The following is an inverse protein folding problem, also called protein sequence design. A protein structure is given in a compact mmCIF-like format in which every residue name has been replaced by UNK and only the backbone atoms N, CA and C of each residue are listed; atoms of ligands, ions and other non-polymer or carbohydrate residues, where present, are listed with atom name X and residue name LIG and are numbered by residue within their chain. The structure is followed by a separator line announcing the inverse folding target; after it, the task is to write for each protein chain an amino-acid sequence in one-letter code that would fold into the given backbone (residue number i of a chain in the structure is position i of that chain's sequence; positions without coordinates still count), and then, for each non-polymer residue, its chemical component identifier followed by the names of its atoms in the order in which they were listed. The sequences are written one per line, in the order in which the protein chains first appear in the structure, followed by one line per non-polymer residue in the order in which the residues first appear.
data_IF_691757510393
#
_entry.id   IF_691757510393
#
_cell.length_a   1.000
_cell.length_b   1.000
_cell.length_c   1.000
_cell.angle_alpha   90.00
_cell.angle_beta   90.00
_cell.angle_gamma   90.00
#
_symmetry.space_group_name_H-M   'P 1'
#
loop_
_entity.id
_entity.type
_entity.pdbx_description
1 polymer ?
#
# COMPACT_ATOMS: atom_id res chain seq x y z
N UNK A 1 -10.74 -3.97 -0.63
CA UNK A 1 -9.29 -2.78 -1.24
C UNK A 1 -8.25 -3.84 -1.73
N UNK A 2 -7.98 -2.97 -3.03
CA UNK A 2 -6.43 -3.19 -3.73
C UNK A 2 -5.64 -2.49 -3.50
N UNK A 3 -4.38 -3.24 -3.30
CA UNK A 3 -2.85 -2.60 -2.87
C UNK A 3 -2.18 -3.09 -4.27
N UNK A 4 -1.16 -2.27 -5.25
CA UNK A 4 -0.51 -2.68 -5.72
C UNK A 4 1.17 -2.46 -5.26
N UNK A 5 1.70 -3.03 -5.60
CA UNK A 5 3.85 -2.92 -5.40
C UNK A 5 3.79 -3.00 -6.48
N UNK A 6 4.49 -1.69 -7.34
CA UNK A 6 5.47 -1.77 -8.33
C UNK A 6 7.38 -1.87 -8.04
N UNK A 7 7.68 -1.93 -7.16
CA UNK A 7 8.67 -2.53 -6.64
C UNK A 7 9.02 -3.58 -6.24
N UNK A 8 8.28 -4.22 -5.23
CA UNK A 8 8.57 -5.55 -5.07
C UNK A 8 7.17 -6.28 -5.50
N UNK A 9 6.98 -7.33 -6.26
CA UNK A 9 6.01 -7.81 -6.87
C UNK A 9 5.57 -9.49 -6.03
N UNK A 10 6.27 -9.78 -5.33
CA UNK A 10 6.15 -10.97 -3.97
C UNK A 10 6.64 -10.37 -2.69
N UNK A 11 6.14 -8.77 -2.27
CA UNK A 11 6.22 -8.69 -1.26
C UNK A 11 5.34 -8.98 0.02
N UNK A 12 5.86 -9.59 0.84
CA UNK A 12 5.31 -10.01 2.42
C UNK A 12 5.31 -9.44 3.46
N UNK A 13 4.33 -8.57 4.04
CA UNK A 13 3.87 -7.74 5.34
C UNK A 13 3.34 -8.75 6.26
N UNK A 14 4.49 -8.96 6.33
CA UNK A 14 4.26 -10.30 7.84
C UNK A 14 3.12 -9.88 9.02
N UNK A 15 3.80 -8.55 9.72
CA UNK A 15 2.96 -7.74 10.59
C UNK A 15 1.23 -7.51 10.33
N UNK A 16 1.12 -7.55 9.29
CA UNK A 16 -0.72 -7.19 8.69
C UNK A 16 -1.01 -8.26 7.73
N UNK A 17 0.18 -9.94 7.78
CA UNK A 17 -0.74 -10.95 7.11
C UNK A 17 -1.21 -10.55 5.73
N UNK A 18 -0.41 -9.80 5.22
CA UNK A 18 -0.49 -9.26 3.70
C UNK A 18 0.47 -10.03 2.74
N UNK A 19 0.13 -10.57 1.42
CA UNK A 19 1.23 -10.76 0.43
C UNK A 19 0.53 -10.53 -0.59
N UNK A 20 1.70 -10.13 -1.16
CA UNK A 20 1.26 -9.48 -2.43
C UNK A 20 1.89 -10.43 -3.63
N UNK A 21 1.00 -10.82 -4.63
CA UNK A 21 1.58 -11.68 -5.81
C UNK A 21 1.61 -11.15 -6.93
N UNK A 22 2.36 -10.80 -7.83
CA UNK A 22 2.58 -10.14 -9.22
C UNK A 22 2.85 -8.51 -8.87
N UNK A 23 2.40 -8.62 -7.81
CA UNK A 23 2.38 -6.84 -7.47
C UNK A 23 1.19 -6.56 -6.67
N UNK A 24 0.29 -7.17 -6.85
CA UNK A 24 -0.75 -7.33 -6.41
C UNK A 24 -1.45 -7.77 -4.85
N UNK A 25 -1.61 -7.34 -4.10
CA UNK A 25 -2.65 -7.33 -2.48
C UNK A 25 -3.94 -7.19 -2.59
N UNK A 26 -4.83 -8.13 -2.27
CA UNK A 26 -6.50 -8.01 -1.81
C UNK A 26 -6.11 -7.66 -0.03
N UNK A 27 -6.61 -6.62 0.31
CA UNK A 27 -7.13 -6.24 1.83
C UNK A 27 -8.27 -6.29 1.98
N UNK A 28 -9.41 -6.53 2.90
CA UNK A 28 -10.30 -7.14 3.42
C UNK A 28 -10.72 -5.93 4.40
N UNK A 29 -9.46 -5.77 5.39
CA UNK A 29 -9.64 -4.90 6.63
C UNK A 29 -9.67 -3.47 6.34
N UNK A 30 -9.86 -2.54 6.76
CA UNK A 30 -9.93 -0.82 6.70
C UNK A 30 -8.44 -0.69 7.50
N UNK A 31 -7.95 -1.35 8.66
CA UNK A 31 -7.11 -0.94 9.64
C UNK A 31 -5.93 -1.18 8.60
N UNK A 32 -5.97 -2.79 8.07
CA UNK A 32 -4.76 -2.84 7.25
C UNK A 32 -4.63 -1.82 5.98
N UNK A 33 -5.63 -1.35 5.50
CA UNK A 33 -5.36 -0.50 3.99
C UNK A 33 -5.09 0.62 4.91
N UNK A 34 -5.45 1.05 5.85
CA UNK A 34 -4.27 2.38 6.83
C UNK A 34 -3.25 2.28 6.69
N UNK A 35 -3.12 1.30 7.47
CA UNK A 35 -1.26 1.22 7.84
C UNK A 35 -0.06 0.83 6.58
N UNK A 36 -1.14 0.00 5.35
CA UNK A 36 -0.35 0.16 4.39
C UNK A 36 -0.01 1.61 3.27
N UNK A 37 -1.13 2.53 3.54
CA UNK A 37 -0.95 3.48 3.30
C UNK A 37 0.02 4.29 3.98
N UNK A 38 0.33 4.26 5.01
CA UNK A 38 1.32 4.74 5.75
C UNK A 38 3.02 4.00 5.44
N UNK A 39 3.14 2.66 4.58
CA UNK A 39 4.40 2.71 4.25
C UNK A 39 5.63 3.36 3.69
N UNK A 40 6.35 3.27 3.78
CA UNK A 40 7.48 3.85 3.34
C UNK A 40 7.44 3.96 1.60
N UNK A 41 7.63 4.86 0.54
CA UNK A 41 7.48 5.00 -0.77
C UNK A 41 8.29 4.40 -1.40
N UNK A 42 9.43 4.06 -0.99
CA UNK A 42 10.75 3.25 -1.18
C UNK A 42 9.78 1.52 -1.35
N UNK A 43 8.99 1.33 -0.56
CA UNK A 43 8.24 -0.27 -0.99
C UNK A 43 7.53 -0.04 -2.09
N UNK A 44 7.48 1.09 -2.59
CA UNK A 44 6.31 1.43 -3.95
C UNK A 44 4.59 0.52 -3.78
N UNK A 45 4.40 0.73 -2.28
CA UNK A 45 2.40 0.34 -2.22
C UNK A 45 1.62 0.79 -1.86
N UNK A 46 0.88 0.90 -3.53
CA UNK A 46 0.03 1.98 -3.27
C UNK A 46 -1.58 1.34 -3.37
N UNK A 47 -2.17 2.15 -3.13
CA UNK A 47 -4.11 1.53 -3.04
C UNK A 47 -4.80 2.31 -4.51
N UNK A 48 -5.12 0.55 -5.32
CA UNK A 48 -5.65 0.81 -6.94
C UNK A 48 -7.06 1.43 -6.29
N UNK A 49 -7.65 2.48 -6.80
CA UNK A 49 -8.98 3.11 -6.60
C UNK A 49 -9.28 3.63 -5.91
N UNK A 50 -8.68 4.12 -4.88
CA UNK A 50 -8.32 5.48 -3.81
C UNK A 50 -7.84 6.83 -4.70
N UNK A 51 -9.07 7.44 -4.94
CA UNK A 51 -8.58 8.89 -4.63
C UNK A 51 -6.96 9.49 -4.68
N UNK A 52 -5.99 10.43 -5.21
CA UNK A 52 -4.96 10.48 -4.19
C UNK A 52 -5.19 11.27 -3.13
N UNK A 53 -4.64 10.69 -2.47
CA UNK A 53 -4.19 11.99 -1.10
C UNK A 53 -3.88 13.02 -2.05
N UNK A 54 -4.39 14.64 -1.37
CA UNK A 54 -4.21 15.78 -1.56
C UNK A 54 -2.90 15.63 -1.06
N UNK A 55 -1.71 15.74 -1.55
CA UNK A 55 -0.40 16.02 -2.02
C UNK A 55 -1.02 17.00 -0.46
N UNK A 56 -0.25 16.51 1.13
CA UNK A 56 -0.03 17.61 1.79
C UNK A 56 1.46 17.99 1.64
N UNK A 57 1.63 18.98 0.87
CA UNK A 57 2.98 20.05 0.16
C UNK A 57 3.31 20.66 2.45
N UNK A 58 4.62 20.07 2.38
CA UNK A 58 5.10 20.76 3.84
C UNK A 58 6.16 20.42 2.94
N UNK A 59 7.11 21.67 2.19
CA UNK A 59 7.25 22.93 3.19
C UNK A 59 8.39 24.07 1.98
N UNK A 60 8.21 24.85 1.80
CA UNK A 60 8.59 26.14 2.63
C UNK A 60 8.33 27.56 1.52
#
# INVERSE_FOLDING_TARGET
MRFTSSVYKQLVVHDLGVTFVDGEAEVTDKATADLLRGLPAELGVRAVGGRPPRESTNES
#
